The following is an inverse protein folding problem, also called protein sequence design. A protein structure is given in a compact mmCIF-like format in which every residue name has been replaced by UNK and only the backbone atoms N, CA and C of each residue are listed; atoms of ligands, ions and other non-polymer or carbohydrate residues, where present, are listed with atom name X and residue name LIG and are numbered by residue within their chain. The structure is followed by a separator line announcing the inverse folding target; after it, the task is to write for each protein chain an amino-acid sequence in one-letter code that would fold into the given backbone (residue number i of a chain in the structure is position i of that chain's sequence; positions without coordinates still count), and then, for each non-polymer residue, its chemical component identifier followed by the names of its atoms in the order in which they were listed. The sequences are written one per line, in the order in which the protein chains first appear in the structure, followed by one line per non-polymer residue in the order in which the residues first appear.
data_IF_973053317686
#
_entry.id   IF_973053317686
#
_cell.length_a   1.000
_cell.length_b   1.000
_cell.length_c   1.000
_cell.angle_alpha   90.00
_cell.angle_beta   90.00
_cell.angle_gamma   90.00
#
_symmetry.space_group_name_H-M   'P 1'
#
loop_
_entity.id
_entity.type
_entity.pdbx_description
1 polymer ?
#
# COMPACT_ATOMS: atom_id res chain seq x y z
N UNK A 1 11.97 -11.79 -13.62
CA UNK A 1 11.79 -10.35 -13.56
C UNK A 1 12.40 -9.82 -14.88
N UNK A 2 13.65 -10.45 -15.53
CA UNK A 2 14.29 -10.06 -16.53
C UNK A 2 13.92 -10.51 -18.28
N UNK A 3 12.21 -11.63 -17.93
CA UNK A 3 12.29 -12.17 -18.75
C UNK A 3 10.66 -11.77 -19.51
N UNK A 4 11.45 -10.90 -20.35
CA UNK A 4 10.41 -9.33 -21.07
C UNK A 4 9.75 -10.84 -22.10
N UNK A 5 8.13 -10.31 -22.19
CA UNK A 5 7.06 -11.02 -22.75
C UNK A 5 6.78 -9.60 -23.80
N UNK A 6 6.42 -10.26 -25.32
CA UNK A 6 6.27 -8.99 -26.66
C UNK A 6 4.83 -8.71 -25.99
N UNK A 7 3.81 -8.97 -25.33
CA UNK A 7 2.41 -8.59 -25.27
C UNK A 7 2.54 -7.46 -24.95
N UNK A 8 3.72 -7.57 -23.60
CA UNK A 8 3.47 -6.38 -22.55
C UNK A 8 5.27 -6.33 -22.47
N UNK A 9 6.13 -5.57 -23.21
CA UNK A 9 7.98 -5.27 -22.78
C UNK A 9 8.06 -4.65 -21.51
N UNK A 10 9.13 -5.95 -20.76
CA UNK A 10 9.40 -5.01 -19.64
C UNK A 10 10.20 -3.52 -20.03
N UNK A 11 9.85 -2.50 -19.10
CA UNK A 11 10.64 -1.26 -19.30
C UNK A 11 12.23 -1.66 -18.20
N UNK A 12 13.24 -0.91 -19.54
CA UNK A 12 14.53 -1.17 -18.46
C UNK A 12 15.00 -2.76 -18.96
N UNK A 13 14.29 -3.49 -19.75
CA UNK A 13 14.37 -4.70 -19.53
C UNK A 13 14.30 -5.43 -18.25
N UNK A 14 13.28 -5.08 -16.80
CA UNK A 14 12.74 -5.57 -15.61
C UNK A 14 11.56 -5.28 -15.12
N UNK A 15 10.84 -5.85 -14.56
CA UNK A 15 9.56 -5.82 -14.47
C UNK A 15 9.96 -5.87 -12.86
N UNK A 16 10.58 -5.82 -12.12
CA UNK A 16 10.68 -5.24 -10.76
C UNK A 16 9.90 -4.18 -10.25
N UNK A 17 10.12 -2.92 -11.06
CA UNK A 17 9.31 -1.86 -11.14
C UNK A 17 7.93 -1.93 -10.83
N UNK A 18 7.23 -2.86 -11.68
CA UNK A 18 6.04 -3.15 -12.19
C UNK A 18 5.52 -4.01 -10.95
N UNK A 19 6.42 -4.91 -10.68
CA UNK A 19 5.53 -6.00 -9.21
C UNK A 19 5.97 -5.27 -8.32
N UNK A 20 6.31 -4.52 -7.71
CA UNK A 20 6.75 -3.07 -6.70
C UNK A 20 5.85 -2.95 -6.55
N UNK A 21 4.81 -2.12 -7.85
CA UNK A 21 3.66 -0.99 -7.83
C UNK A 21 2.57 -2.05 -7.27
N UNK A 22 2.77 -3.34 -8.59
CA UNK A 22 1.50 -4.32 -8.07
C UNK A 22 1.11 -4.73 -6.31
N UNK A 23 2.23 -4.90 -5.59
CA UNK A 23 2.30 -5.37 -4.49
C UNK A 23 2.06 -4.41 -3.40
N UNK A 24 2.65 -2.87 -3.78
CA UNK A 24 2.00 -1.89 -2.95
C UNK A 24 0.59 -1.51 -3.05
N UNK A 25 -0.27 -1.46 -4.44
CA UNK A 25 -1.58 -1.56 -4.08
C UNK A 25 -2.19 -2.67 -4.15
N UNK A 26 -1.50 -3.45 -4.04
CA UNK A 26 -2.21 -4.88 -3.18
C UNK A 26 -2.51 -4.54 -1.27
N UNK A 27 -1.55 -4.58 -1.16
CA UNK A 27 -1.58 -4.29 0.40
C UNK A 27 -1.80 -2.54 0.55
N UNK A 28 -2.32 -1.93 -0.88
CA UNK A 28 -2.35 -0.34 -0.36
C UNK A 28 -4.21 0.19 -0.31
N UNK A 29 -4.95 -0.90 -0.31
CA UNK A 29 -6.10 -0.70 -0.17
C UNK A 29 -6.80 -0.69 1.51
N UNK A 30 -5.56 -1.70 2.59
CA UNK A 30 -5.93 -1.59 4.10
C UNK A 30 -6.55 -0.13 4.35
N UNK A 31 -7.26 -0.31 5.52
CA UNK A 31 -7.50 1.12 6.70
C UNK A 31 -7.66 0.29 8.21
N UNK A 32 -7.24 1.28 8.75
CA UNK A 32 -7.53 1.02 9.85
C UNK A 32 -8.61 1.43 11.14
N UNK A 33 -9.56 1.84 10.23
CA UNK A 33 -11.15 2.07 10.51
C UNK A 33 -11.78 0.66 10.88
N UNK A 34 -11.70 -0.57 9.92
CA UNK A 34 -12.76 -1.69 9.86
C UNK A 34 -11.73 -2.43 9.48
N UNK A 35 -10.00 -2.19 9.27
CA UNK A 35 -9.61 -3.07 8.90
C UNK A 35 -9.11 -3.89 7.48
N UNK A 36 -10.66 -3.72 6.80
CA UNK A 36 -10.81 -4.09 5.89
C UNK A 36 -9.77 -3.64 4.34
N UNK A 37 -9.84 -3.81 3.45
CA UNK A 37 -8.85 -4.11 2.42
C UNK A 37 -7.34 -4.86 2.64
N UNK A 38 -6.45 -4.28 1.85
CA UNK A 38 -5.10 -5.03 2.12
C UNK A 38 -4.68 -5.99 0.78
N UNK A 39 -3.45 -6.81 1.29
CA UNK A 39 -2.83 -7.72 0.55
C UNK A 39 -3.36 -9.40 0.75
N UNK A 40 -3.99 -9.49 2.22
CA UNK A 40 -4.46 -10.31 2.71
C UNK A 40 -4.99 -11.57 2.19
N UNK A 41 -5.79 -11.46 1.14
CA UNK A 41 -6.74 -12.47 0.12
C UNK A 41 -6.27 -12.24 -1.17
N UNK A 42 -5.54 -11.23 -1.51
CA UNK A 42 -5.41 -11.61 -3.07
C UNK A 42 -6.84 -10.55 -4.02
N UNK A 43 -7.55 -9.96 -3.23
CA UNK A 43 -8.55 -9.25 -3.80
C UNK A 43 -8.30 -8.74 -5.02
N UNK A 44 -7.24 -7.88 -5.00
CA UNK A 44 -7.07 -7.30 -6.34
C UNK A 44 -6.72 -7.78 -7.41
N UNK A 45 -7.54 -9.21 -7.46
CA UNK A 45 -7.29 -10.11 -8.67
C UNK A 45 -9.14 -9.91 -9.37
N UNK A 46 -10.10 -9.44 -8.80
CA UNK A 46 -11.50 -9.33 -8.43
C UNK A 46 -11.86 -8.29 -8.59
N UNK A 47 -13.00 -7.99 -8.72
CA UNK A 47 -13.86 -6.38 -8.99
C UNK A 47 -14.03 -5.97 -7.73
N UNK A 48 -14.40 -4.42 -7.46
CA UNK A 48 -13.89 -3.65 -8.29
C UNK A 48 -12.48 -3.47 -8.50
N UNK A 49 -11.39 -3.97 -7.18
CA UNK A 49 -10.16 -3.39 -7.39
C UNK A 49 -9.55 -3.92 -8.37
N UNK A 50 -9.83 -5.03 -9.46
CA UNK A 50 -9.27 -5.48 -10.64
C UNK A 50 -9.61 -3.90 -11.48
N UNK A 51 -10.00 -3.81 -11.43
CA UNK A 51 -10.98 -2.29 -12.69
C UNK A 51 -10.95 -0.61 -11.79
N UNK A 52 -10.12 -0.87 -10.43
CA UNK A 52 -10.09 0.77 -10.33
C UNK A 52 -8.65 1.25 -11.20
N UNK A 53 -9.23 2.59 -11.36
CA UNK A 53 -7.95 3.17 -12.53
C UNK A 53 -6.67 3.47 -11.53
N UNK A 54 -6.21 3.33 -10.53
CA UNK A 54 -5.03 3.36 -9.99
C UNK A 54 -4.37 2.00 -10.16
N UNK A 55 -5.23 0.94 -10.12
CA UNK A 55 -4.54 -0.42 -10.60
C UNK A 55 -4.65 -0.36 -12.32
N UNK A 56 -4.73 0.15 -12.93
CA UNK A 56 -4.32 0.36 -14.02
C UNK A 56 -3.33 -0.37 -14.58
N UNK A 57 -3.80 -1.10 -15.82
CA UNK A 57 -2.76 -2.15 -16.29
C UNK A 57 -2.09 -3.43 -15.35
N UNK A 58 -2.22 -3.30 -13.84
CA UNK A 58 -2.15 -4.48 -12.65
C UNK A 58 -2.71 -5.98 -13.76
N UNK A 59 -3.51 -5.62 -14.62
CA UNK A 59 -3.97 -6.59 -15.23
C UNK A 59 -3.28 -7.75 -15.66
N UNK A 60 -1.92 -6.80 -16.26
CA UNK A 60 -0.92 -7.54 -16.96
C UNK A 60 0.03 -7.95 -15.85
N UNK A 61 0.56 -7.10 -14.97
CA UNK A 61 1.60 -7.59 -13.76
C UNK A 61 1.15 -9.06 -13.45
N UNK A 62 -0.51 -9.32 -12.89
CA UNK A 62 -0.64 -10.62 -12.81
C UNK A 62 -0.94 -11.50 -13.37
N UNK A 63 -0.52 -10.94 -14.64
CA UNK A 63 -0.63 -12.11 -15.68
C UNK A 63 0.69 -12.44 -16.20
N UNK A 64 1.94 -11.69 -15.96
CA UNK A 64 2.48 -12.37 -15.62
C UNK A 64 3.43 -13.02 -14.92
N UNK A 65 2.84 -13.24 -13.57
CA UNK A 65 3.02 -14.33 -12.60
C UNK A 65 2.15 -15.57 -13.09
N UNK A 66 1.27 -15.79 -14.06
CA UNK A 66 0.67 -16.87 -14.08
C UNK A 66 1.31 -17.74 -14.16
N UNK A 67 2.40 -18.20 -15.13
CA UNK A 67 3.28 -19.21 -15.20
C UNK A 67 3.82 -19.63 -13.82
N UNK A 68 4.22 -19.24 -12.50
CA UNK A 68 4.61 -19.14 -11.80
C UNK A 68 3.61 -19.84 -10.32
N UNK A 69 2.42 -19.20 -10.96
CA UNK A 69 1.36 -19.57 -10.06
C UNK A 69 1.09 -21.31 -10.46
N UNK A 70 1.02 -21.36 -12.03
CA UNK A 70 0.45 -23.11 -12.25
C UNK A 70 1.81 -23.55 -12.22
N UNK A 71 2.72 -23.10 -12.39
CA UNK A 71 3.89 -24.24 -11.83
C UNK A 71 3.68 -24.65 -10.44
N UNK A 72 3.72 -23.92 -9.38
CA UNK A 72 3.28 -24.06 -8.06
C UNK A 72 2.17 -24.53 -7.12
N UNK A 73 0.67 -24.21 -8.09
CA UNK A 73 -0.38 -24.83 -7.62
C UNK A 73 -0.85 -24.34 -6.83
N UNK A 74 -1.67 -25.41 -5.33
CA UNK A 74 -2.34 -24.68 -4.34
C UNK A 74 -0.74 -24.71 -3.09
N UNK A 75 0.57 -24.52 -3.48
CA UNK A 75 1.31 -24.44 -2.52
C UNK A 75 2.00 -22.78 -2.56
N UNK A 76 1.17 -21.96 -3.26
CA UNK A 76 1.52 -20.56 -3.31
C UNK A 76 0.51 -20.03 -3.56
N UNK A 77 -0.73 -19.31 -2.88
CA UNK A 77 -1.92 -18.64 -3.02
C UNK A 77 -1.32 -17.55 -3.78
N UNK A 78 -2.59 -16.79 -4.70
CA UNK A 78 -2.22 -15.53 -5.50
C UNK A 78 -1.69 -14.44 -4.82
N UNK A 79 -3.02 -14.38 -3.26
CA UNK A 79 -2.47 -13.50 -2.22
C UNK A 79 -0.96 -13.43 -1.97
N UNK A 80 -0.16 -14.40 -1.39
CA UNK A 80 1.58 -14.68 -1.22
C UNK A 80 1.97 -14.91 -2.11
N UNK A 81 1.21 -14.91 -3.79
CA UNK A 81 2.21 -14.45 -4.80
C UNK A 81 2.33 -13.24 -5.23
N UNK A 82 1.05 -12.52 -4.96
CA UNK A 82 1.44 -10.91 -5.27
C UNK A 82 2.45 -10.16 -4.14
N UNK A 83 2.02 -10.12 -3.18
CA UNK A 83 3.41 -10.05 -1.93
C UNK A 83 4.86 -10.30 -2.28
N UNK A 84 5.14 -11.92 -2.76
CA UNK A 84 6.34 -12.18 -2.43
C UNK A 84 6.86 -11.23 -3.63
N UNK A 85 6.32 -11.00 -4.85
CA UNK A 85 6.95 -10.59 -6.21
C UNK A 85 7.32 -9.60 -6.11
N UNK A 86 6.89 -8.28 -5.26
CA UNK A 86 7.29 -7.20 -4.73
C UNK A 86 8.96 -7.20 -3.91
N UNK A 87 8.82 -8.46 -2.87
CA UNK A 87 9.89 -8.40 -2.50
C UNK A 87 11.17 -9.07 -3.36
N UNK A 88 10.47 -9.86 -3.69
CA UNK A 88 12.09 -10.58 -5.03
C UNK A 88 12.19 -9.44 -5.78
N UNK A 89 10.90 -8.28 -6.11
CA UNK A 89 11.57 -7.62 -7.11
C UNK A 89 12.80 -6.37 -6.15
N UNK A 90 12.45 -5.90 -5.15
CA UNK A 90 13.48 -5.01 -4.46
C UNK A 90 14.25 -5.58 -4.76
N UNK A 91 14.83 -6.91 -4.30
CA UNK A 91 15.87 -7.94 -3.73
C UNK A 91 16.90 -8.15 -5.03
N UNK A 92 16.00 -7.99 -5.96
CA UNK A 92 16.64 -8.38 -7.66
C UNK A 92 17.57 -6.94 -7.85
N UNK A 93 17.07 -5.90 -7.62
CA UNK A 93 17.21 -4.47 -8.21
C UNK A 93 18.42 -3.81 -7.05
N UNK A 94 18.54 -5.02 -5.85
CA UNK A 94 19.90 -4.20 -5.07
C UNK A 94 19.17 -3.75 -3.40
N UNK A 95 18.06 -3.66 -3.44
CA UNK A 95 17.34 -2.92 -2.31
C UNK A 95 17.52 -4.30 -1.38
N UNK A 96 17.25 -3.92 0.20
CA UNK A 96 16.93 -4.56 1.07
C UNK A 96 15.86 -4.92 1.68
N UNK A 97 15.20 -5.94 1.83
CA UNK A 97 14.02 -6.43 2.32
C UNK A 97 13.91 -6.79 3.70
N UNK A 98 13.15 -6.82 5.17
CA UNK A 98 13.33 -6.86 6.11
C UNK A 98 12.73 -8.07 6.42
N UNK A 99 12.02 -9.16 5.54
CA UNK A 99 11.59 -10.50 5.47
C UNK A 99 10.32 -10.23 5.01
N UNK A 100 9.88 -11.55 4.85
CA UNK A 100 8.70 -12.01 4.61
C UNK A 100 7.98 -12.85 5.27
N UNK A 101 6.87 -13.03 4.90
CA UNK A 101 5.29 -14.70 5.65
C UNK A 101 4.66 -14.30 4.44
N UNK A 102 4.95 -15.81 4.19
CA UNK A 102 3.37 -16.72 3.63
C UNK A 102 2.23 -16.86 4.73
N UNK A 103 1.16 -17.56 4.11
CA UNK A 103 0.27 -17.94 5.41
C UNK A 103 -1.46 -17.38 4.87
N UNK A 104 -1.15 -16.05 3.73
CA UNK A 104 -2.57 -15.43 3.30
C UNK A 104 -3.09 -16.63 2.47
N UNK A 105 -4.59 -17.04 2.58
CA UNK A 105 -5.40 -17.46 1.54
C UNK A 105 -5.99 -16.92 0.48
N UNK A 106 -6.07 -17.50 -0.44
CA UNK A 106 -6.69 -17.19 -2.03
C UNK A 106 -8.20 -17.08 -1.28
N UNK A 107 -9.30 -15.96 -1.78
CA UNK A 107 -11.01 -15.86 -1.82
C UNK A 107 -10.97 -16.45 -2.90
N UNK A 108 -12.27 -16.73 -3.30
CA UNK A 108 -12.75 -16.79 -4.51
C UNK A 108 -13.85 -16.45 -5.43
N UNK A 109 -14.22 -15.14 -4.58
CA UNK A 109 -15.31 -14.25 -4.98
C UNK A 109 -14.94 -13.03 -4.15
N UNK A 110 -15.50 -12.08 -4.86
CA UNK A 110 -14.77 -10.74 -4.11
C UNK A 110 -15.77 -10.06 -2.95
N UNK A 111 -15.22 -9.45 -1.97
CA UNK A 111 -15.69 -8.87 -0.59
C UNK A 111 -16.66 -7.74 -0.98
N UNK A 112 -18.05 -8.52 -0.35
CA UNK A 112 -19.17 -7.61 -0.78
C UNK A 112 -19.53 -7.24 0.40
N UNK A 113 -18.95 -6.78 1.39
CA UNK A 113 -19.05 -5.99 2.98
C UNK A 113 -18.28 -4.73 2.65
N UNK A 114 -17.15 -4.22 2.02
CA UNK A 114 -16.20 -3.11 2.07
C UNK A 114 -16.87 -2.35 1.04
N UNK A 115 -17.20 -1.09 2.07
CA UNK A 115 -17.58 0.17 1.18
C UNK A 115 -16.49 0.93 0.95
N UNK A 116 -16.68 1.25 -0.58
CA UNK A 116 -15.15 2.21 -0.48
C UNK A 116 -15.40 3.38 -1.14
N UNK A 117 -16.84 3.81 -0.72
CA UNK A 117 -17.07 5.57 -0.86
C UNK A 117 -18.68 5.49 -1.54
N UNK A 118 -19.26 6.66 -1.89
CA UNK A 118 -20.48 6.72 -1.92
C UNK A 118 -20.80 7.32 -3.57
N UNK A 119 -19.60 7.63 -4.16
CA UNK A 119 -19.11 8.21 -5.67
C UNK A 119 -19.77 7.16 -6.65
N UNK A 120 -20.65 7.92 -7.64
CA UNK A 120 -21.03 6.42 -8.97
C UNK A 120 -20.15 6.54 -9.68
N UNK A 121 -19.31 7.56 -9.85
CA UNK A 121 -18.13 7.58 -10.81
C UNK A 121 -16.99 7.78 -10.60
N UNK A 122 -15.91 6.83 -11.05
CA UNK A 122 -14.42 6.14 -10.90
C UNK A 122 -14.01 8.16 -10.52
N UNK A 123 -12.87 8.47 -9.85
CA UNK A 123 -12.41 9.32 -9.58
C UNK A 123 -12.70 10.66 -9.11
N UNK A 124 -14.41 10.64 -8.76
CA UNK A 124 -14.95 11.49 -8.19
C UNK A 124 -14.54 11.65 -6.59
N UNK A 125 -15.01 12.80 -5.67
CA UNK A 125 -14.87 12.96 -4.53
C UNK A 125 -15.85 13.27 -3.80
N UNK A 126 -16.66 12.47 -3.53
CA UNK A 126 -17.88 13.15 -3.07
C UNK A 126 -17.96 12.77 -1.34
N UNK A 127 -17.16 12.73 -0.76
CA UNK A 127 -16.39 11.99 0.29
C UNK A 127 -15.93 12.95 1.69
N UNK A 128 -15.60 14.58 1.33
CA UNK A 128 -15.32 15.05 2.60
C UNK A 128 -16.07 16.25 2.95
N UNK A 129 -15.94 16.29 3.45
CA UNK A 129 -16.91 17.45 5.04
C UNK A 129 -16.08 18.33 5.55
N UNK A 130 -16.65 19.65 6.17
CA UNK A 130 -15.81 20.79 6.44
C UNK A 130 -14.99 21.14 6.07
N UNK A 131 -13.19 21.49 6.69
CA UNK A 131 -12.48 21.69 6.15
C UNK A 131 -11.07 20.25 5.95
N UNK A 132 -12.16 19.78 4.67
CA UNK A 132 -11.37 18.77 4.14
C UNK A 132 -11.46 17.39 5.21
N UNK A 133 -12.08 17.14 5.78
CA UNK A 133 -12.24 16.05 6.89
C UNK A 133 -12.98 14.68 6.15
N UNK A 134 -12.48 13.71 5.77
CA UNK A 134 -12.20 12.51 5.09
C UNK A 134 -13.35 11.81 5.85
N UNK A 135 -14.68 11.19 5.04
CA UNK A 135 -15.49 10.39 5.69
C UNK A 135 -15.13 9.01 6.26
N UNK A 136 -15.31 8.84 7.48
CA UNK A 136 -14.73 7.25 8.00
C UNK A 136 -15.83 6.45 7.31
N UNK A 137 -15.12 5.28 7.00
CA UNK A 137 -14.50 4.56 6.99
C UNK A 137 -12.94 4.95 6.19
N UNK A 138 -13.79 5.70 5.39
CA UNK A 138 -12.39 5.84 4.37
C UNK A 138 -11.00 6.15 4.03
N UNK A 139 -10.06 5.08 3.69
CA UNK A 139 -8.65 5.92 3.54
C UNK A 139 -8.24 6.44 2.24
N UNK A 140 -8.66 6.96 1.42
CA UNK A 140 -8.32 7.29 -0.22
C UNK A 140 -9.05 8.72 0.06
N UNK A 141 -8.46 9.66 -1.08
CA UNK A 141 -9.19 10.97 -1.31
C UNK A 141 -10.30 10.81 -2.88
N UNK A 142 -9.91 10.12 -3.33
CA UNK A 142 -11.10 10.05 -4.49
C UNK A 142 -11.35 8.12 -4.85
N UNK A 143 -12.51 8.27 -5.32
CA UNK A 143 -13.23 6.63 -6.08
C UNK A 143 -12.32 5.86 -6.86
N UNK A 144 -11.75 5.09 -6.25
CA UNK A 144 -11.10 4.33 -7.39
C UNK A 144 -9.11 4.89 -6.86
N UNK A 145 -8.87 5.16 -6.17
CA UNK A 145 -7.28 5.51 -5.73
C UNK A 145 -7.24 4.93 -4.69
N UNK A 146 -5.75 4.50 -4.62
CA UNK A 146 -5.38 3.78 -3.67
C UNK A 146 -5.52 4.64 -2.03
N UNK A 147 -4.21 5.88 -2.41
CA UNK A 147 -4.43 6.91 -1.66
C UNK A 147 -4.84 8.09 -1.91
N UNK A 148 -4.11 8.65 -2.87
CA UNK A 148 -3.60 10.20 -3.10
C UNK A 148 -3.97 10.39 -4.39
N UNK A 149 -4.16 11.33 -5.10
CA UNK A 149 -4.33 11.93 -6.20
C UNK A 149 -2.39 12.57 -6.64
N UNK A 150 -2.37 12.12 -7.75
CA UNK A 150 -0.39 12.20 -7.82
C UNK A 150 -0.12 13.66 -8.24
N UNK A 151 -0.90 13.83 -9.16
CA UNK A 151 -1.03 15.67 -9.61
C UNK A 151 -1.41 16.66 -8.50
N UNK A 152 -1.77 15.98 -6.91
CA UNK A 152 -2.10 16.72 -6.19
C UNK A 152 -4.20 16.96 -5.81
N UNK A 153 -4.40 17.84 -4.46
CA UNK A 153 -5.91 17.66 -4.42
C UNK A 153 -6.93 18.10 -5.79
N UNK A 154 -7.50 17.34 -6.06
CA UNK A 154 -8.62 17.46 -6.80
C UNK A 154 -7.45 18.11 -8.11
N UNK A 155 -6.70 17.64 -8.55
CA UNK A 155 -6.29 17.63 -9.56
C UNK A 155 -5.05 19.45 -9.43
N UNK A 156 -5.61 19.59 -8.44
CA UNK A 156 -4.72 20.99 -8.48
C UNK A 156 -3.22 20.45 -7.95
N UNK A 157 -2.09 21.37 -8.46
CA UNK A 157 -0.80 20.74 -8.33
C UNK A 157 -0.19 21.81 -7.21
N UNK A 158 -1.02 21.48 -5.77
CA UNK A 158 0.49 22.38 -4.96
C UNK A 158 0.36 20.79 -3.94
N UNK A 159 2.06 20.87 -3.61
CA UNK A 159 2.59 20.14 -2.64
C UNK A 159 2.23 20.43 -1.52
N UNK A 160 2.04 21.57 -0.69
CA UNK A 160 1.47 21.06 0.56
C UNK A 160 0.15 20.97 1.12
N UNK A 161 -0.89 21.37 0.15
CA UNK A 161 -2.30 20.62 0.00
C UNK A 161 -2.22 18.98 -0.12
N UNK A 162 -1.29 18.58 -1.07
CA UNK A 162 -1.33 17.34 -1.27
C UNK A 162 -0.72 17.06 -0.08
N UNK A 163 0.78 17.55 0.82
CA UNK A 163 0.98 16.90 2.00
C UNK A 163 0.11 16.59 3.03
N UNK A 164 -0.96 17.49 3.30
CA UNK A 164 -1.84 16.98 4.14
C UNK A 164 -2.81 15.47 3.76
N UNK A 165 -3.14 15.73 2.54
CA UNK A 165 -3.87 14.11 2.29
C UNK A 165 -3.20 13.24 2.48
N UNK A 166 -1.75 13.36 1.80
CA UNK A 166 -0.74 11.82 2.09
C UNK A 166 -0.32 11.97 3.51
N UNK A 167 -0.60 12.77 4.41
CA UNK A 167 -0.69 12.08 5.79
C UNK A 167 -1.85 11.76 6.32
N UNK A 168 -3.12 12.32 6.59
CA UNK A 168 -4.50 11.93 6.67
C UNK A 168 -4.39 10.26 5.77
N UNK A 169 -4.23 10.17 4.59
CA UNK A 169 -4.42 8.78 4.26
C UNK A 169 -3.40 8.16 4.55
N UNK A 170 -1.95 8.10 4.84
CA UNK A 170 -1.05 6.99 5.59
C UNK A 170 -1.77 6.96 6.74
N UNK A 171 -1.99 8.06 7.39
CA UNK A 171 -2.11 7.59 8.86
C UNK A 171 -3.70 6.47 8.87
N UNK A 172 -4.15 6.74 8.28
CA UNK A 172 -5.56 5.89 8.30
C UNK A 172 -5.37 4.33 8.00
N UNK A 173 -3.99 4.42 6.95
CA UNK A 173 -3.68 3.21 6.83
C UNK A 173 -2.61 2.53 7.45
N UNK A 174 -2.37 3.12 8.81
CA UNK A 174 -1.42 2.31 10.13
C UNK A 174 0.10 3.12 9.49
N UNK A 175 0.64 4.43 8.45
CA UNK A 175 1.85 4.73 8.37
C UNK A 175 1.81 5.99 9.10
N UNK A 176 2.97 6.30 9.64
CA UNK A 176 3.43 7.84 10.49
C UNK A 176 4.17 8.71 9.15
N UNK A 177 4.25 9.81 9.87
CA UNK A 177 5.31 10.41 8.70
C UNK A 177 6.66 10.22 8.12
N UNK A 178 7.38 9.17 8.71
CA UNK A 178 8.47 8.52 8.87
C UNK A 178 8.56 7.37 7.48
N UNK A 179 7.75 6.30 8.18
CA UNK A 179 7.31 5.70 7.54
C UNK A 179 6.58 5.93 5.96
N UNK A 180 5.96 7.06 5.95
CA UNK A 180 5.15 7.76 4.75
C UNK A 180 6.50 7.94 4.00
N UNK A 181 7.24 8.92 4.10
CA UNK A 181 8.89 9.01 3.57
C UNK A 181 9.96 7.99 2.74
N UNK A 182 9.84 6.79 3.88
CA UNK A 182 10.02 5.78 3.37
C UNK A 182 9.80 5.40 2.84
N UNK A 183 8.32 4.76 2.38
CA UNK A 183 7.62 3.95 1.05
C UNK A 183 7.29 5.11 0.16
N UNK A 184 7.45 6.23 0.05
CA UNK A 184 7.12 7.11 -1.37
C UNK A 184 8.52 6.68 -1.88
N UNK A 185 9.54 7.46 -1.07
CA UNK A 185 10.82 7.54 -1.49
C UNK A 185 11.56 6.09 -2.07
N UNK A 186 11.56 5.22 -1.16
CA UNK A 186 11.92 3.84 -1.20
C UNK A 186 11.48 3.16 -2.65
N UNK A 187 9.58 3.43 -2.51
CA UNK A 187 8.98 2.73 -4.00
C UNK A 187 9.17 3.46 -5.05
N UNK A 188 9.51 4.79 -5.15
CA UNK A 188 9.93 5.94 -6.25
C UNK A 188 11.32 6.24 -7.09
N UNK A 189 12.25 5.12 -5.77
CA UNK A 189 13.41 4.78 -6.30
C UNK A 189 13.54 4.07 -7.50
N UNK A 190 12.52 3.22 -7.99
CA UNK A 190 12.57 2.44 -8.73
C UNK A 190 11.50 2.73 -9.73
N UNK A 191 11.94 2.29 -11.29
CA UNK A 191 10.71 2.41 -12.52
C UNK A 191 10.24 3.67 -12.96
N UNK A 192 8.96 3.61 -13.31
CA UNK A 192 8.78 5.23 -13.98
C UNK A 192 7.16 5.40 -14.74
N UNK A 193 6.53 6.11 -14.00
CA UNK A 193 4.91 6.48 -14.78
C UNK A 193 4.58 6.65 -16.26
N UNK A 194 3.79 6.12 -16.94
CA UNK A 194 3.24 5.96 -18.04
C UNK A 194 2.21 6.85 -19.01
N UNK A 195 2.37 7.41 -19.75
CA UNK A 195 1.35 8.75 -19.82
C UNK A 195 1.92 9.17 -21.17
N UNK A 196 2.04 8.15 -22.43
CA UNK A 196 2.63 8.63 -23.88
C UNK A 196 2.21 9.32 -24.42
N UNK A 197 0.32 9.22 -24.27
CA UNK A 197 -0.79 10.22 -24.80
C UNK A 197 -1.77 10.05 -24.06
N UNK A 198 -2.68 11.02 -24.53
CA UNK A 198 -4.29 11.09 -23.46
C UNK A 198 -4.91 9.83 -23.93
N UNK A 199 -5.37 9.77 -21.92
CA UNK A 199 -6.02 8.21 -22.10
C UNK A 199 -7.30 8.40 -22.42
N UNK A 200 -8.04 9.41 -22.31
CA UNK A 200 -9.49 9.59 -22.92
C UNK A 200 -9.45 9.12 -24.73
N UNK A 201 -8.52 9.52 -25.28
CA UNK A 201 -8.89 8.72 -26.61
C UNK A 201 -8.08 7.78 -26.81
N UNK A 202 -7.12 7.14 -26.44
CA UNK A 202 -6.54 6.13 -27.19
C UNK A 202 -6.93 4.63 -25.64
N UNK A 203 -7.35 4.91 -24.67
CA UNK A 203 -7.19 3.77 -23.47
C UNK A 203 -8.67 3.47 -23.61
N UNK A 204 -8.59 2.10 -23.93
CA UNK A 204 -10.24 1.43 -23.60
C UNK A 204 -10.67 1.56 -22.35
N UNK A 205 -11.99 0.45 -22.36
CA UNK A 205 -12.60 0.31 -21.03
C UNK A 205 -11.49 -0.56 -19.72
N UNK A 206 -11.74 -0.94 -18.93
CA UNK A 206 -11.47 -1.34 -17.57
C UNK A 206 -11.91 -2.95 -17.61
N UNK A 207 -10.74 -3.35 -16.88
CA UNK A 207 -11.28 -5.60 -17.31
C UNK A 207 -12.69 -5.57 -17.03
N UNK A 208 -13.07 -5.34 -15.96
CA UNK A 208 -14.35 -5.82 -15.86
C UNK A 208 -16.12 -5.01 -17.22
N UNK A 209 -15.19 -3.98 -17.61
CA UNK A 209 -16.08 -3.40 -18.53
C UNK A 209 -15.11 -3.83 -20.38
N UNK A 210 -14.21 -4.57 -20.22
CA UNK A 210 -13.57 -5.01 -21.28
C UNK A 210 -14.33 -5.97 -22.23
N UNK A 211 -14.29 -6.34 -23.50
CA UNK A 211 -14.76 -7.43 -24.48
C UNK A 211 -14.48 -8.78 -23.91
N UNK A 212 -15.23 -9.66 -24.15
CA UNK A 212 -14.90 -10.98 -23.85
C UNK A 212 -13.72 -11.64 -24.48
N UNK A 213 -13.33 -11.35 -25.33
CA UNK A 213 -11.87 -12.10 -26.14
C UNK A 213 -10.53 -11.05 -25.96
N UNK A 214 -10.76 -10.36 -25.09
CA UNK A 214 -9.77 -9.57 -24.04
C UNK A 214 -8.88 -10.92 -23.20
N UNK A 215 -9.81 -11.61 -22.52
CA UNK A 215 -9.78 -12.44 -21.73
C UNK A 215 -9.01 -12.04 -20.24
N UNK A 216 -9.82 -11.40 -20.14
CA UNK A 216 -9.82 -10.45 -18.59
C UNK A 216 -9.02 -9.38 -18.45
N UNK A 217 -8.14 -9.10 -19.54
CA UNK A 217 -7.37 -8.19 -19.39
C UNK A 217 -8.00 -6.75 -19.95
N UNK A 218 -8.40 -5.31 -19.74
CA UNK A 218 -8.53 -4.16 -19.79
C UNK A 218 -7.89 -2.98 -20.21
N UNK A 219 -8.32 -1.70 -20.51
CA UNK A 219 -7.59 -0.43 -20.74
C UNK A 219 -6.72 -0.75 -22.05
N UNK A 220 -7.50 -1.47 -23.31
CA UNK A 220 -6.53 -1.85 -24.25
C UNK A 220 -6.36 -0.59 -24.99
N UNK A 221 -4.52 -0.55 -25.30
CA UNK A 221 -4.30 1.28 -25.69
C UNK A 221 -4.41 0.66 -27.44
N UNK A 222 -4.86 1.90 -27.69
CA UNK A 222 -4.81 2.04 -29.45
C UNK A 222 -3.84 3.06 -29.48
N UNK A 223 -2.93 4.01 -29.00
CA UNK A 223 -1.93 4.52 -29.09
C UNK A 223 -0.64 4.26 -29.74
N UNK A 224 -0.28 4.11 -31.35
CA UNK A 224 0.80 3.36 -31.63
C UNK A 224 0.77 1.61 -31.02
N UNK A 225 1.80 1.76 -30.49
CA UNK A 225 1.90 0.13 -30.77
C UNK A 225 1.18 -0.39 -29.47
N UNK A 226 0.50 0.61 -28.70
CA UNK A 226 -0.19 0.12 -27.28
C UNK A 226 0.74 -0.35 -26.23
N UNK A 227 1.72 -0.74 -26.39
CA UNK A 227 2.89 -0.83 -25.29
C UNK A 227 3.91 -0.52 -24.97
N UNK A 228 4.85 -1.02 -24.16
CA UNK A 228 6.35 -0.54 -23.86
C UNK A 228 6.23 1.46 -23.66
N UNK A 229 7.38 1.77 -24.92
CA UNK A 229 7.43 3.18 -24.94
C UNK A 229 5.92 3.95 -25.02
N UNK A 230 4.95 3.19 -25.70
CA UNK A 230 3.82 3.89 -25.78
C UNK A 230 2.54 3.40 -25.01
N UNK A 231 3.03 3.10 -23.83
CA UNK A 231 2.14 2.76 -22.81
C UNK A 231 1.76 3.66 -22.14
N UNK A 232 0.25 3.72 -21.63
CA UNK A 232 -0.70 4.67 -20.91
C UNK A 232 -1.18 3.94 -20.03
N UNK A 233 -0.70 4.46 -18.39
CA UNK A 233 -1.94 3.61 -17.36
C UNK A 233 -1.89 5.21 -16.64
N UNK A 234 -1.17 5.86 -15.75
CA UNK A 234 -1.68 7.33 -14.79
C UNK A 234 -2.00 8.54 -15.59
N UNK A 235 -1.57 8.63 -17.09
CA UNK A 235 -1.10 9.75 -17.66
C UNK A 235 -0.21 10.17 -17.24
N UNK A 236 0.64 10.45 -16.43
CA UNK A 236 2.15 11.01 -16.06
C UNK A 236 3.40 10.09 -16.85
N UNK A 237 3.89 10.87 -17.00
CA UNK A 237 5.24 10.48 -17.93
C UNK A 237 6.48 10.68 -17.47
N UNK A 238 7.11 9.80 -17.01
CA UNK A 238 8.91 9.75 -16.99
C UNK A 238 9.47 9.09 -15.45
N UNK A 239 10.59 8.83 -15.44
CA UNK A 239 11.02 7.91 -14.61
C UNK A 239 11.90 8.74 -13.50
N UNK A 240 11.37 8.74 -12.12
CA UNK A 240 12.11 9.68 -11.14
C UNK A 240 13.56 9.45 -10.63
N UNK A 241 14.05 8.81 -10.77
CA UNK A 241 15.82 8.30 -11.15
C UNK A 241 16.59 8.37 -12.45
N UNK A 242 17.54 8.34 -12.07
CA UNK A 242 18.55 7.90 -13.35
C UNK A 242 19.49 6.55 -13.79
N UNK A 243 18.70 6.05 -12.36
CA UNK A 243 18.90 4.43 -12.47
C UNK A 243 17.59 3.67 -11.80
N UNK A 244 16.52 3.63 -12.86
CA UNK A 244 14.86 3.17 -12.36
C UNK A 244 15.12 1.36 -11.92
N UNK A 245 15.80 0.70 -12.27
CA UNK A 245 15.94 -0.69 -11.69
C UNK A 245 17.23 -1.11 -10.99
N UNK A 246 17.97 -0.10 -10.04
CA UNK A 246 18.78 -0.06 -8.81
C UNK A 246 18.24 0.65 -7.77
N UNK A 247 18.50 -0.13 -6.55
CA UNK A 247 18.25 0.84 -5.44
C UNK A 247 19.13 1.78 -4.87
N UNK A 248 19.34 2.86 -5.28
CA UNK A 248 20.53 3.94 -4.95
C UNK A 248 19.67 5.23 -3.95
N UNK A 249 20.26 6.09 -3.88
CA UNK A 249 19.91 7.38 -3.04
C UNK A 249 19.44 8.54 -3.75
N UNK A 250 19.76 8.00 -5.16
CA UNK A 250 18.97 9.10 -6.81
C UNK A 250 17.51 9.51 -6.49
N UNK A 251 16.51 8.99 -5.80
CA UNK A 251 15.57 9.79 -5.85
C UNK A 251 15.77 10.89 -4.96
N UNK A 252 16.28 10.91 -3.68
CA UNK A 252 16.40 12.36 -2.57
C UNK A 252 17.21 12.86 -3.83
N UNK A 253 18.88 12.35 -4.06
CA UNK A 253 19.62 13.37 -4.84
C UNK A 253 18.89 14.23 -6.09
N UNK A 254 17.86 13.63 -6.82
CA UNK A 254 17.20 14.25 -7.53
C UNK A 254 16.03 15.65 -7.46
N UNK A 255 15.05 14.92 -5.73
CA UNK A 255 14.23 15.77 -5.40
C UNK A 255 14.58 17.29 -4.79
N UNK A 256 15.70 17.10 -3.97
CA UNK A 256 16.29 18.16 -3.12
C UNK A 256 17.56 18.89 -4.24
N UNK A 257 18.39 18.27 -5.20
CA UNK A 257 19.34 18.94 -5.33
C UNK A 257 18.81 19.74 -6.79
N UNK A 258 17.48 20.18 -6.90
CA UNK A 258 17.27 20.68 -8.21
C UNK A 258 15.91 21.34 -7.10
N UNK A 259 15.54 23.19 -8.51
CA UNK A 259 14.85 23.29 -8.50
C UNK A 259 13.95 22.93 -9.34
N UNK A 260 12.49 22.97 -9.38
CA UNK A 260 11.57 22.16 -9.77
C UNK A 260 10.59 23.20 -11.29
N UNK A 261 9.86 22.58 -12.23
CA UNK A 261 9.04 23.27 -13.00
C UNK A 261 7.95 22.62 -13.13
N UNK A 262 6.44 23.34 -13.06
CA UNK A 262 5.01 22.43 -13.35
C UNK A 262 5.33 22.43 -14.65
N UNK A 263 4.77 20.92 -15.30
CA UNK A 263 4.47 21.27 -16.79
C UNK A 263 3.50 20.05 -17.00
N UNK A 264 3.40 20.11 -17.86
CA UNK A 264 2.26 18.98 -18.38
C UNK A 264 2.73 17.94 -19.28
N UNK A 265 2.50 16.75 -18.85
CA UNK A 265 2.92 15.08 -19.54
C UNK A 265 2.65 15.17 -20.99
N UNK A 266 2.79 14.21 -21.82
CA UNK A 266 2.15 13.72 -23.21
C UNK A 266 0.66 14.13 -23.02
N UNK A 267 0.21 13.40 -21.86
CA UNK A 267 -1.03 13.07 -22.08
C UNK A 267 -1.75 14.23 -21.57
N UNK A 268 -1.08 15.20 -20.91
CA UNK A 268 -1.94 16.29 -20.33
C UNK A 268 -2.03 15.92 -18.59
N UNK A 269 -1.44 15.52 -17.87
CA UNK A 269 -0.89 15.82 -16.10
C UNK A 269 -0.36 16.03 -16.31
N UNK A 270 -0.56 17.06 -15.08
CA UNK A 270 0.41 17.79 -14.22
C UNK A 270 1.69 16.84 -13.49
N UNK A 271 2.91 17.38 -13.72
CA UNK A 271 3.79 16.99 -13.38
C UNK A 271 4.71 17.81 -12.97
N UNK A 272 6.05 17.36 -12.16
CA UNK A 272 7.57 18.39 -12.17
C UNK A 272 8.67 18.18 -13.04
N UNK A 273 9.60 18.97 -13.46
CA UNK A 273 10.65 18.92 -14.44
C UNK A 273 11.22 19.20 -13.25
N UNK A 274 13.29 18.81 -13.57
CA UNK A 274 14.24 19.77 -12.79
C UNK A 274 14.37 20.66 -14.02
N UNK A 275 14.54 21.93 -13.39
CA UNK A 275 15.36 23.29 -14.12
C UNK A 275 16.74 22.40 -14.31
N UNK A 276 16.99 22.77 -15.21
CA UNK A 276 18.56 22.27 -16.26
C UNK A 276 19.31 21.28 -15.48
N UNK A 277 18.83 19.87 -15.56
CA UNK A 277 19.68 19.08 -15.26
C UNK A 277 20.34 18.52 -15.58
N UNK A 278 21.45 18.10 -15.19
CA UNK A 278 22.79 17.36 -15.12
C UNK A 278 22.75 16.60 -16.65
N UNK A 279 23.38 15.98 -17.56
CA UNK A 279 23.47 14.45 -18.47
C UNK A 279 23.00 13.33 -17.54
N UNK A 280 24.27 13.19 -16.10
CA UNK A 280 24.25 12.42 -15.83
C UNK A 280 22.71 11.94 -14.92
N UNK A 281 21.78 12.84 -14.44
CA UNK A 281 20.48 12.92 -14.18
C UNK A 281 19.46 12.80 -14.96
N UNK A 282 19.85 12.73 -16.08
CA UNK A 282 18.63 12.24 -16.83
C UNK A 282 18.27 10.71 -17.23
N UNK A 283 17.08 9.93 -17.08
CA UNK A 283 17.01 8.44 -17.19
C UNK A 283 17.20 7.42 -18.84
N UNK A 284 17.31 7.16 -18.73
CA UNK A 284 17.38 6.29 -20.12
C UNK A 284 16.24 6.17 -20.30
N UNK A 285 15.46 6.03 -21.72
CA UNK A 285 14.69 5.48 -22.08
C UNK A 285 13.76 3.95 -22.09
N UNK A 286 12.84 3.54 -21.26
CA UNK A 286 12.84 2.67 -21.21
C UNK A 286 13.21 1.27 -22.39
N UNK A 287 12.49 2.02 -23.52
CA UNK A 287 12.86 0.75 -24.54
C UNK A 287 13.80 1.26 -25.71
N UNK A 288 14.88 2.50 -25.20
CA UNK A 288 16.01 2.78 -26.30
C UNK A 288 17.19 3.62 -25.37
N UNK A 289 17.72 2.64 -24.89
CA UNK A 289 18.59 2.92 -23.96
C UNK A 289 19.77 3.55 -24.54
N UNK A 290 20.29 3.96 -25.67
CA UNK A 290 20.32 4.93 -26.28
C UNK A 290 19.97 6.73 -26.44
N UNK A 291 18.96 6.54 -25.86
CA UNK A 291 18.11 7.84 -25.96
C UNK A 291 18.12 7.91 -23.81
N UNK A 292 18.36 9.44 -23.65
CA UNK A 292 18.59 10.18 -22.52
C UNK A 292 16.82 10.76 -22.74
N UNK A 293 15.77 10.73 -21.09
CA UNK A 293 14.87 11.42 -21.21
C UNK A 293 14.67 12.06 -19.98
N UNK A 294 14.28 13.39 -19.78
CA UNK A 294 14.13 14.03 -18.50
C UNK A 294 13.46 13.37 -17.16
N UNK A 295 13.69 13.58 -15.78
CA UNK A 295 13.72 12.86 -15.05
C UNK A 295 12.43 13.43 -14.35
N UNK A 296 11.76 13.00 -14.06
CA UNK A 296 10.28 13.47 -13.28
C UNK A 296 10.06 13.65 -11.91
N UNK A 297 8.92 14.81 -10.93
CA UNK A 297 8.46 14.37 -9.93
C UNK A 297 6.96 14.36 -9.97
N UNK A 298 6.23 13.50 -9.22
CA UNK A 298 4.68 13.76 -9.05
C UNK A 298 4.01 15.35 -8.77
N UNK A 299 3.17 16.26 -7.77
CA UNK A 299 2.87 16.72 -6.64
C UNK A 299 3.13 16.10 -5.44
N UNK A 300 2.75 14.91 -5.65
CA UNK A 300 2.80 14.12 -4.22
C UNK A 300 4.40 13.60 -3.97
N UNK A 301 5.25 13.62 -4.56
CA UNK A 301 6.70 13.56 -4.83
C UNK A 301 7.06 14.76 -3.76
N UNK A 302 6.67 15.87 -4.57
CA UNK A 302 7.04 17.31 -4.51
C UNK A 302 6.49 18.03 -2.88
N UNK A 303 5.49 17.04 -2.65
CA UNK A 303 4.87 17.46 -0.89
C UNK A 303 6.00 16.67 -0.21
N UNK A 304 7.30 15.82 -0.01
CA UNK A 304 8.35 15.00 0.41
C UNK A 304 9.10 16.34 0.66
N UNK A 305 9.33 17.20 -0.12
CA UNK A 305 10.34 18.35 -0.23
C UNK A 305 9.86 19.87 0.20
N UNK A 306 8.62 20.15 0.02
CA UNK A 306 7.90 21.18 0.49
C UNK A 306 7.08 21.43 1.89
N UNK A 307 6.80 19.90 2.37
CA UNK A 307 5.88 20.03 3.76
C UNK A 307 7.26 20.21 4.65
N UNK A 308 7.12 20.85 5.66
CA UNK A 308 8.12 21.09 6.74
C UNK A 308 8.64 20.00 7.39
N UNK A 309 7.06 19.05 7.62
CA UNK A 309 7.93 17.94 8.51
C UNK A 309 8.31 16.67 7.57
N UNK A 310 7.52 16.62 6.41
CA UNK A 310 8.49 15.37 5.76
C UNK A 310 10.02 16.11 5.22
N UNK A 311 9.76 17.26 4.67
CA UNK A 311 11.35 17.80 4.31
C UNK A 311 12.15 17.68 5.01
N UNK A 312 12.14 17.90 6.56
CA UNK A 312 12.87 17.26 7.40
C UNK A 312 13.18 15.54 7.76
N UNK A 313 12.54 14.77 7.50
CA UNK A 313 12.59 13.40 7.46
C UNK A 313 13.67 13.35 5.70
N UNK A 314 13.03 13.59 4.35
CA UNK A 314 13.71 13.75 3.93
C UNK A 314 15.34 13.56 3.44
N UNK A 315 15.57 15.14 4.34
CA UNK A 315 17.06 15.63 4.31
C UNK A 315 17.62 14.69 5.11
N UNK A 316 17.16 14.16 6.00
CA UNK A 316 17.73 12.95 7.05
C UNK A 316 18.32 11.74 6.23
N UNK A 317 17.45 11.33 5.84
CA UNK A 317 17.26 10.01 4.42
C UNK A 317 18.70 10.30 3.58
N UNK A 318 18.18 11.65 3.03
CA UNK A 318 19.41 11.83 2.34
C UNK A 318 20.64 11.43 2.80
N UNK A 319 21.04 12.30 4.12
CA UNK A 319 22.03 12.53 4.39
C UNK A 319 22.64 11.06 5.23
N UNK A 320 21.23 9.97 5.36
CA UNK A 320 21.92 8.67 6.08
C UNK A 320 21.27 7.68 5.32
N UNK A 321 21.76 7.20 3.88
CA UNK A 321 21.33 6.32 3.47
C UNK A 321 21.23 4.73 3.98
N UNK A 322 21.79 4.61 4.72
CA UNK A 322 21.44 3.33 6.01
C UNK A 322 20.14 3.35 6.91
N UNK A 323 20.13 4.66 7.42
CA UNK A 323 18.90 4.66 7.79
C UNK A 323 17.60 4.63 7.05
N UNK A 324 17.40 5.36 5.72
CA UNK A 324 16.49 5.05 5.12
C UNK A 324 16.31 4.15 3.94
N UNK A 325 17.68 3.10 4.41
CA UNK A 325 17.33 1.62 3.78
C UNK A 325 16.58 0.59 5.26
N UNK A 326 16.80 0.69 6.04
CA UNK A 326 16.36 0.32 7.44
C UNK A 326 14.71 0.87 7.34
N UNK A 327 14.49 1.81 7.66
CA UNK A 327 13.09 2.12 7.58
C UNK A 327 12.37 1.56 6.45
N UNK A 328 13.19 1.98 5.11
CA UNK A 328 12.27 1.52 3.91
C UNK A 328 11.81 0.10 4.29
N UNK A 329 12.71 -0.94 4.53
CA UNK A 329 13.03 -2.30 4.83
C UNK A 329 11.53 -2.76 5.72
N UNK A 330 11.76 -1.47 6.75
CA UNK A 330 10.68 -2.31 7.88
C UNK A 330 9.53 -1.53 7.97
N UNK A 331 9.18 -0.43 7.05
CA UNK A 331 7.89 -0.17 6.73
C UNK A 331 6.74 -0.50 5.69
N UNK A 332 7.83 -1.13 4.66
CA UNK A 332 7.39 -2.03 2.86
C UNK A 332 7.64 -3.78 3.86
N UNK A 333 7.86 -3.83 5.11
CA UNK A 333 7.09 -5.28 5.70
C UNK A 333 6.09 -4.94 6.48
N UNK A 334 5.93 -3.72 7.17
CA UNK A 334 4.70 -3.85 7.75
C UNK A 334 3.53 -3.33 6.89
N UNK A 335 3.90 -2.47 5.99
CA UNK A 335 2.94 -2.67 4.59
C UNK A 335 2.62 -4.15 4.43
N UNK A 336 3.11 -4.63 4.24
CA UNK A 336 2.72 -6.22 3.50
C UNK A 336 2.13 -6.73 4.41
N UNK A 337 2.17 -6.67 5.70
CA UNK A 337 1.81 -8.01 6.52
C UNK A 337 0.90 -7.55 7.77
N UNK A 338 0.90 -5.90 7.63
CA UNK A 338 -0.57 -5.46 8.74
C UNK A 338 -2.10 -6.00 9.02
N UNK A 339 -2.42 -6.67 7.88
CA UNK A 339 -3.37 -7.32 7.58
C UNK A 339 -3.69 -9.08 8.25
N UNK A 340 -2.31 -9.26 8.43
CA UNK A 340 -1.56 -10.43 8.70
C UNK A 340 -2.05 -11.15 10.53
N UNK A 341 -2.32 -10.01 11.44
CA UNK A 341 -2.77 -9.85 13.14
C UNK A 341 -1.74 -10.81 13.32
N UNK A 342 -1.58 -11.72 14.70
CA UNK A 342 -0.88 -11.95 15.17
C UNK A 342 0.77 -12.32 14.61
N UNK A 343 1.95 -12.45 14.85
CA UNK A 343 3.29 -13.20 14.23
C UNK A 343 2.98 -14.72 14.55
N UNK A 344 2.10 -15.53 15.35
CA UNK A 344 1.70 -16.82 15.14
C UNK A 344 1.12 -17.37 13.71
N UNK A 345 0.54 -16.62 13.43
CA UNK A 345 -0.18 -16.31 11.83
C UNK A 345 1.11 -16.97 10.35
N UNK A 346 2.35 -16.54 10.90
CA UNK A 346 3.45 -16.40 10.21
C UNK A 346 4.17 -17.45 9.50
N UNK A 347 4.51 -17.93 8.59
CA UNK A 347 5.14 -18.87 7.75
C UNK A 347 5.83 -18.73 7.08
N UNK A 348 6.90 -19.24 7.06
CA UNK A 348 8.23 -19.51 6.40
C UNK A 348 9.71 -19.35 6.56
N UNK A 349 10.61 -19.46 5.93
CA UNK A 349 12.17 -19.11 6.51
C UNK A 349 12.09 -18.04 7.02
N UNK A 350 11.75 -16.84 6.05
CA UNK A 350 12.32 -14.92 5.94
C UNK A 350 11.10 -14.50 7.26
N UNK A 351 10.56 -15.51 7.80
CA UNK A 351 9.83 -14.50 8.94
C UNK A 351 10.98 -13.71 9.84
N UNK A 352 11.00 -12.57 10.13
CA UNK A 352 11.74 -11.65 10.91
C UNK A 352 11.76 -12.39 12.32
N UNK A 353 13.04 -12.43 13.52
CA UNK A 353 13.20 -13.10 14.54
C UNK A 353 12.58 -11.80 15.31
N UNK A 354 12.64 -10.60 15.33
CA UNK A 354 11.86 -9.90 16.05
C UNK A 354 10.82 -9.23 15.88
N UNK A 355 9.65 -9.36 16.83
CA UNK A 355 8.71 -9.12 17.16
C UNK A 355 8.54 -7.02 17.27
N UNK A 356 7.37 -6.94 16.31
CA UNK A 356 7.44 -5.37 16.00
C UNK A 356 5.83 -5.21 16.88
N UNK A 357 6.05 -4.03 17.13
CA UNK A 357 4.98 -3.74 17.85
C UNK A 357 3.46 -3.69 17.20
N UNK A 358 3.07 -3.15 16.26
CA UNK A 358 2.25 -3.41 15.31
C UNK A 358 1.57 -4.62 15.47
N UNK A 359 2.51 -5.67 15.23
CA UNK A 359 1.75 -7.00 15.17
C UNK A 359 1.34 -7.07 16.53
N UNK A 360 0.84 -6.05 17.69
CA UNK A 360 0.28 -6.50 18.75
C UNK A 360 0.71 -7.69 19.01
N UNK A 361 2.19 -8.31 19.82
CA UNK A 361 2.83 -9.26 20.25
C UNK A 361 1.96 -9.27 22.34
N UNK A 362 2.45 -10.73 22.26
CA UNK A 362 1.69 -11.15 23.51
C UNK A 362 2.87 -12.02 24.22
N UNK A 363 2.74 -11.40 25.41
CA UNK A 363 4.23 -12.65 25.99
C UNK A 363 3.97 -13.69 26.44
N UNK A 364 4.63 -15.25 26.17
CA UNK A 364 4.33 -16.30 26.11
C UNK A 364 3.80 -16.58 27.57
N UNK A 365 2.42 -17.20 27.72
CA UNK A 365 2.07 -17.60 29.54
C UNK A 365 2.71 -18.17 29.94
N UNK A 366 2.70 -19.10 30.76
CA UNK A 366 2.16 -20.12 31.53
C UNK A 366 1.45 -21.38 31.20
N UNK A 367 1.72 -22.58 30.62
CA UNK A 367 1.29 -23.76 30.11
C UNK A 367 0.51 -24.58 31.40
N UNK A 368 1.41 -24.35 32.64
CA UNK A 368 0.78 -25.21 33.73
C UNK A 368 -0.21 -24.29 34.77
N UNK A 369 -1.30 -24.36 34.07
CA UNK A 369 -2.51 -24.11 35.12
C UNK A 369 -3.55 -25.32 35.39
N UNK A 370 -4.15 -25.41 36.24
CA UNK A 370 -4.81 -25.96 37.03
C UNK A 370 -6.52 -25.29 36.58
N UNK A 371 -7.07 -25.99 35.25
CA UNK A 371 -8.83 -24.78 35.15
C UNK A 371 -9.41 -24.80 35.69
N UNK A 372 -9.82 -26.43 36.88
CA UNK A 372 -11.17 -26.47 37.50
C UNK A 372 -10.84 -25.88 38.90
N UNK A 373 -9.34 -25.61 39.38
CA UNK A 373 -9.01 -24.54 40.19
C UNK A 373 -9.69 -23.30 40.40
N UNK A 374 -9.35 -22.57 38.97
CA UNK A 374 -9.86 -21.11 38.49
C UNK A 374 -11.37 -20.74 38.68
N UNK A 375 -11.77 -22.00 37.68
CA UNK A 375 -13.60 -21.85 37.88
C UNK A 375 -13.77 -22.19 39.10
N UNK A 376 -13.33 -22.84 40.04
CA UNK A 376 -13.91 -23.24 41.25
C UNK A 376 -13.71 -21.60 41.89
N UNK A 377 -12.51 -21.09 41.95
CA UNK A 377 -12.47 -19.29 42.29
C UNK A 377 -13.10 -18.52 41.42
N UNK A 378 -13.34 -18.65 40.42
CA UNK A 378 -14.29 -17.47 40.02
C UNK A 378 -15.73 -17.84 39.93
N UNK A 379 -16.01 -18.91 40.90
CA UNK A 379 -17.18 -19.05 41.02
C UNK A 379 -17.51 -18.78 42.36
N UNK A 380 -16.35 -19.03 43.55
CA UNK A 380 -16.62 -18.54 44.60
C UNK A 380 -16.75 -17.12 44.78
N UNK A 381 -16.21 -16.16 44.03
CA UNK A 381 -16.08 -14.98 43.99
C UNK A 381 -17.82 -14.41 44.13
N UNK A 382 -17.75 -13.02 44.61
CA UNK A 382 -18.93 -12.23 44.55
C UNK A 382 -19.28 -11.18 43.37
N UNK A 383 -18.95 -11.93 42.09
CA UNK A 383 -19.39 -11.65 40.95
C UNK A 383 -20.08 -11.91 40.31
N UNK A 384 -21.56 -11.41 39.86
CA UNK A 384 -22.54 -11.56 39.08
C UNK A 384 -21.79 -12.25 37.75
N UNK A 385 -23.58 -13.32 37.07
CA UNK A 385 -22.88 -13.86 36.16
C UNK A 385 -23.16 -13.18 35.26
N UNK A 386 -24.03 -11.88 35.36
CA UNK A 386 -24.07 -10.59 34.50
C UNK A 386 -22.25 -9.93 34.26
N UNK A 387 -21.78 -9.52 35.39
CA UNK A 387 -20.19 -9.39 35.00
C UNK A 387 -19.55 -10.21 34.74
N UNK A 388 -19.54 -11.64 34.67
CA UNK A 388 -18.79 -12.70 34.32
C UNK A 388 -18.91 -12.18 32.77
N UNK A 389 -20.02 -12.92 32.22
CA UNK A 389 -20.30 -12.93 30.54
C UNK A 389 -20.01 -11.78 30.13
N UNK A 390 -20.21 -9.93 30.40
CA UNK A 390 -20.22 -9.08 30.03
C UNK A 390 -18.71 -8.45 30.26
N UNK A 391 -17.31 -8.88 30.82
CA UNK A 391 -16.44 -8.75 30.68
C UNK A 391 -16.15 -10.15 29.54
N UNK A 392 -16.65 -11.28 29.88
CA UNK A 392 -16.01 -12.47 28.51
C UNK A 392 -16.10 -11.75 27.15
N UNK A 393 -17.42 -10.79 27.27
CA UNK A 393 -17.63 -10.49 25.56
C UNK A 393 -16.73 -9.23 25.74
N UNK A 394 -16.94 -8.74 26.33
CA UNK A 394 -16.11 -6.73 26.12
C UNK A 394 -14.82 -7.37 25.48
N UNK A 395 -14.27 -8.39 25.94
CA UNK A 395 -12.66 -8.51 25.76
C UNK A 395 -12.53 -9.50 24.67
N UNK A 396 -13.37 -10.42 24.36
CA UNK A 396 -13.28 -11.34 22.83
C UNK A 396 -13.95 -10.20 21.65
N UNK A 397 -15.05 -9.34 21.84
CA UNK A 397 -15.49 -9.38 20.87
C UNK A 397 -14.89 -7.61 20.28
N UNK A 398 -13.83 -7.58 20.85
CA UNK A 398 -13.13 -6.56 19.87
C UNK A 398 -12.16 -7.22 18.89
N UNK A 399 -12.45 -8.69 18.36
CA UNK A 399 -11.96 -9.17 17.37
C UNK A 399 -12.44 -9.14 16.35
N UNK A 400 -11.70 -8.79 14.86
CA UNK A 400 -12.15 -8.84 13.82
C UNK A 400 -10.87 -9.38 12.83
N UNK A 401 -12.07 -10.36 11.82
CA UNK A 401 -11.41 -10.83 11.14
C UNK A 401 -10.63 -10.41 9.76
N UNK A 402 -10.84 -9.22 9.27
CA UNK A 402 -10.39 -8.32 8.60
C UNK A 402 -9.13 -8.30 8.37
N UNK A 403 -8.62 -8.18 9.25
CA UNK A 403 -6.78 -7.58 9.77
C UNK A 403 -6.39 -9.00 10.69
N UNK A 404 -7.06 -9.66 11.38
CA UNK A 404 -7.19 -10.61 12.38
C UNK A 404 -6.58 -9.63 14.01
N UNK A 405 -6.97 -8.26 14.15
CA UNK A 405 -6.48 -7.91 15.16
C UNK A 405 -7.68 -7.82 16.52
N UNK A 406 -7.79 -7.67 17.58
CA UNK A 406 -8.05 -7.85 18.75
C UNK A 406 -8.56 -9.20 19.70
N UNK A 407 -9.55 -9.63 20.26
CA UNK A 407 -9.71 -10.27 20.84
C UNK A 407 -9.26 -10.78 22.36
N UNK A 408 -9.02 -11.89 22.96
CA UNK A 408 -9.60 -11.98 24.24
C UNK A 408 -7.96 -12.28 24.52
N UNK A 409 -7.42 -12.57 23.58
CA UNK A 409 -5.45 -12.98 23.69
C UNK A 409 -4.88 -11.21 24.37
N UNK A 410 -3.95 -11.91 25.26
CA UNK A 410 -3.47 -10.60 25.82
C UNK A 410 -4.00 -9.82 26.91
N UNK A 411 -5.13 -10.47 27.14
CA UNK A 411 -6.33 -9.96 28.31
C UNK A 411 -6.50 -8.04 28.00
N UNK A 412 -6.16 -7.95 26.88
CA UNK A 412 -5.78 -6.00 26.82
C UNK A 412 -7.15 -5.43 27.41
N UNK A 413 -8.33 -5.95 27.45
CA UNK A 413 -8.97 -5.45 28.56
C UNK A 413 -9.08 -4.87 30.04
N UNK A 414 -7.65 -5.21 30.48
CA UNK A 414 -7.16 -4.68 31.54
C UNK A 414 -6.57 -3.61 31.36
N UNK A 415 -5.70 -2.99 30.32
CA UNK A 415 -5.20 -1.83 29.91
C UNK A 415 -6.07 -0.73 30.19
N UNK A 416 -7.10 -1.30 29.05
CA UNK A 416 -7.97 -0.20 28.54
C UNK A 416 -9.20 0.34 30.45
N UNK A 417 -9.20 -0.66 30.93
CA UNK A 417 -10.26 -0.51 32.60
C UNK A 417 -9.17 0.41 32.79
N UNK A 418 -7.76 0.34 33.25
CA UNK A 418 -6.93 0.92 34.32
C UNK A 418 -6.81 2.78 33.73
N UNK A 419 -6.75 2.82 32.26
CA UNK A 419 -7.21 4.07 31.90
C UNK A 419 -8.77 4.16 31.75
N UNK A 420 -9.43 3.55 32.16
CA UNK A 420 -11.19 4.47 31.67
C UNK A 420 -11.72 4.25 33.94
N UNK A 421 -11.06 3.92 34.11
CA UNK A 421 -11.45 3.39 35.39
C UNK A 421 -12.81 2.03 35.54
N UNK A 422 -13.87 2.20 34.87
CA UNK A 422 -14.69 0.96 34.45
C UNK A 422 -15.08 1.32 33.78
N UNK A 423 -15.77 -0.08 33.38
CA UNK A 423 -17.02 -0.22 32.48
C UNK A 423 -18.27 -0.08 32.96
N UNK A 424 -19.45 0.61 32.21
CA UNK A 424 -20.83 1.56 32.81
C UNK A 424 -21.59 1.07 31.32
N UNK A 425 -22.98 0.78 31.38
CA UNK A 425 -24.28 0.78 30.41
C UNK A 425 -24.06 1.86 29.91
N UNK A 426 -23.19 2.78 29.91
CA UNK A 426 -23.22 4.30 29.22
C UNK A 426 -21.87 3.94 28.06
N UNK A 427 -20.78 3.33 29.02
CA UNK A 427 -19.43 3.52 28.17
C UNK A 427 -19.75 2.13 26.72
N UNK A 428 -19.95 3.07 26.12
CA UNK A 428 -19.98 2.17 24.48
C UNK A 428 -18.73 1.51 24.22
N UNK A 429 -18.97 0.47 24.16
CA UNK A 429 -17.65 -0.36 23.64
C UNK A 429 -16.56 -0.05 22.68
N UNK A 430 -16.73 1.21 22.38
CA UNK A 430 -16.25 2.75 21.55
C UNK A 430 -15.03 2.41 21.79
N UNK A 431 -14.34 2.88 23.20
CA UNK A 431 -13.16 2.97 23.53
C UNK A 431 -12.19 1.95 23.47
N UNK A 432 -12.99 0.77 23.91
CA UNK A 432 -12.32 -0.16 23.63
C UNK A 432 -11.31 -0.96 22.49
N UNK A 433 -12.38 -0.08 21.00
CA UNK A 433 -11.93 -0.69 19.68
C UNK A 433 -10.78 0.28 18.95
N UNK A 434 -11.07 1.84 19.95
CA UNK A 434 -10.24 2.65 19.64
C UNK A 434 -8.49 2.30 20.39
N UNK A 435 -8.30 1.90 21.15
CA UNK A 435 -7.34 1.31 21.82
C UNK A 435 -6.05 0.50 20.85
N UNK A 436 -7.30 0.01 20.23
CA UNK A 436 -6.44 -1.31 19.20
C UNK A 436 -5.89 -0.84 18.09
N UNK A 437 -5.81 0.36 17.94
CA UNK A 437 -5.63 1.11 16.35
C UNK A 437 -4.58 1.96 16.69
N UNK A 438 -4.29 2.46 17.81
CA UNK A 438 -3.31 3.71 17.93
C UNK A 438 -1.78 3.28 18.81
#
# INVERSE_FOLDING_TARGET
MTDSQDWWPADYGHYGPFFIRMTWHAAGTYRTSDGRGGGGTGDQRFAPLNSWPDNGNLDKARRLLWPIKQKYGNKISWADLFILAGNVAIESMGGKTFGFSGGREDIYAPPLDIYWGREDEWLDNARYTGDRELEMPLGAVQMGLIYVNPEGPDGNPDPLASARDIRETFARMAMNDEETVALTAGGHTFGKAHGAADPGKYVGAEPEGSPLEQMGFGWKNLFQSGVGGDTITSGIEGAWTSHPTQWDNGYFDLLLGYEWKLVKSPAGAFQWHPVDPKEEHLAPAAHDVSKRVTTMMTTADMAMREDPSYRKISERFHANPEQFSDAFGRAWFKLLHRDMGPKSRYIGPEVPEEELIWQDPVSVGDNNYDIDAVKQKIIASDLTIQQMVETAWASASTYRETDMRGGANGARIQLVLKKIGKLTNQTSLKPCLIFYVQ
#
